data_IF_568881599389
#
_entry.id   IF_568881599389
#
_cell.length_a   1.000
_cell.length_b   1.000
_cell.length_c   1.000
_cell.angle_alpha   90.00
_cell.angle_beta   90.00
_cell.angle_gamma   90.00
#
_symmetry.space_group_name_H-M   'P 1'
#
loop_
_entity.id
_entity.type
_entity.pdbx_description
1 polymer ?
#
# COMPACT_ATOMS: atom_id res chain seq x y z
N UNK A 1 -16.97 8.72 -4.51
CA UNK A 1 -16.10 8.37 -3.65
C UNK A 1 -15.27 7.38 -3.88
N UNK A 2 -13.71 7.37 -3.27
CA UNK A 2 -13.02 6.24 -3.79
C UNK A 2 -12.15 5.63 -2.41
N UNK A 3 -12.01 4.43 -2.24
CA UNK A 3 -11.27 4.12 -1.24
C UNK A 3 -10.14 3.18 -1.46
N UNK A 4 -9.79 2.61 -0.77
CA UNK A 4 -7.87 1.57 -1.58
C UNK A 4 -8.78 1.03 -0.12
N UNK A 5 -8.41 -0.32 -0.72
CA UNK A 5 -7.95 -1.66 -0.36
C UNK A 5 -6.30 -2.14 -0.31
N UNK A 6 -5.65 -2.65 0.61
CA UNK A 6 -4.23 -2.92 0.91
C UNK A 6 -3.93 -4.49 1.27
N UNK A 7 -4.01 -5.45 0.51
CA UNK A 7 -3.64 -6.71 0.86
C UNK A 7 -5.41 -6.66 1.33
N UNK A 8 -6.44 -6.89 1.08
CA UNK A 8 -7.26 -6.86 1.70
C UNK A 8 -7.81 -6.43 2.56
N UNK A 9 -7.06 -5.57 3.14
CA UNK A 9 -7.41 -4.37 4.10
C UNK A 9 -8.02 -3.04 3.82
N UNK A 10 -9.08 -3.21 4.16
CA UNK A 10 -9.44 -1.36 3.62
C UNK A 10 -8.83 -0.08 4.70
N UNK A 11 -8.70 0.78 3.81
CA UNK A 11 -7.68 1.96 4.18
C UNK A 11 -8.50 3.10 4.54
N UNK A 12 -8.50 4.02 5.80
CA UNK A 12 -9.35 4.52 6.61
C UNK A 12 -9.45 6.23 5.37
N UNK A 13 -8.55 6.70 4.54
CA UNK A 13 -8.63 7.75 3.91
C UNK A 13 -9.82 7.10 2.74
N UNK A 14 -10.57 8.25 2.69
CA UNK A 14 -11.46 8.43 1.24
C UNK A 14 -10.89 9.43 0.47
N UNK A 15 -11.31 9.38 -0.65
CA UNK A 15 -10.63 10.14 -1.97
C UNK A 15 -11.56 10.31 -2.86
N UNK A 16 -11.50 11.45 -3.47
CA UNK A 16 -12.82 12.67 -4.53
C UNK A 16 -12.35 11.97 -5.37
N UNK A 17 -11.23 11.61 -5.78
CA UNK A 17 -10.76 11.09 -7.10
C UNK A 17 -10.14 9.80 -7.29
N UNK A 18 -10.61 8.65 -8.50
CA UNK A 18 -9.81 7.62 -8.69
C UNK A 18 -8.14 7.84 -8.73
N UNK A 19 -8.07 9.33 -9.19
CA UNK A 19 -5.99 9.15 -9.95
C UNK A 19 -6.03 9.18 -8.21
N UNK A 20 -6.27 10.38 -7.51
CA UNK A 20 -5.56 10.13 -5.73
C UNK A 20 -5.52 9.39 -4.99
N UNK A 21 -6.81 8.23 -4.98
CA UNK A 21 -6.92 7.16 -4.53
C UNK A 21 -5.37 6.39 -5.30
N UNK A 22 -5.16 5.96 -6.57
CA UNK A 22 -3.98 5.37 -7.04
C UNK A 22 -2.69 6.10 -6.40
N UNK A 23 -3.03 6.95 -6.98
CA UNK A 23 -1.16 8.06 -5.97
C UNK A 23 -0.86 7.53 -5.08
N UNK A 24 -2.06 7.65 -3.89
CA UNK A 24 -1.60 6.95 -2.25
C UNK A 24 -1.37 6.01 -2.83
N UNK A 25 -2.30 4.85 -3.11
CA UNK A 25 -2.11 3.25 -3.05
C UNK A 25 -0.52 3.07 -3.53
N UNK A 26 0.29 3.74 -4.26
CA UNK A 26 1.25 3.53 -4.96
C UNK A 26 2.15 4.46 -3.90
N UNK A 27 1.76 4.94 -3.35
CA UNK A 27 2.97 5.79 -1.67
C UNK A 27 2.94 4.44 -0.67
N UNK A 28 1.50 4.25 -0.52
CA UNK A 28 1.96 2.80 0.58
C UNK A 28 2.59 1.65 -0.04
N UNK A 29 2.59 1.39 -0.86
CA UNK A 29 3.28 0.19 -1.65
C UNK A 29 4.64 0.53 -1.86
N UNK A 30 5.30 2.20 -1.64
CA UNK A 30 6.82 2.87 -2.00
C UNK A 30 7.22 2.45 -0.21
N UNK A 31 6.00 2.72 0.68
CA UNK A 31 6.42 2.64 2.05
C UNK A 31 6.65 1.19 2.45
N UNK A 32 5.81 0.30 2.25
CA UNK A 32 6.23 -1.26 2.34
C UNK A 32 7.20 -1.93 2.10
N UNK A 33 8.03 -1.30 0.86
CA UNK A 33 9.56 -1.82 0.12
C UNK A 33 10.64 -1.03 1.33
N UNK A 34 10.27 0.63 1.13
CA UNK A 34 11.34 1.27 2.25
C UNK A 34 11.10 0.36 3.56
N UNK A 35 9.71 0.10 4.65
CA UNK A 35 9.81 -0.30 5.54
C UNK A 35 10.66 -2.35 5.74
N UNK A 36 10.66 -2.80 4.52
CA UNK A 36 11.26 -3.98 4.75
C UNK A 36 12.45 -3.70 4.21
N UNK A 37 13.12 -2.64 3.98
CA UNK A 37 14.97 -2.54 3.68
C UNK A 37 14.80 -2.04 5.05
N UNK A 38 14.71 -0.78 5.73
CA UNK A 38 14.78 -0.74 6.79
C UNK A 38 14.84 -2.05 8.26
N UNK A 39 13.87 -3.12 7.59
CA UNK A 39 13.47 -4.05 9.17
C UNK A 39 14.78 -4.82 8.55
N UNK A 40 15.26 -5.55 6.90
CA UNK A 40 16.30 -6.11 7.55
C UNK A 40 17.85 -5.81 7.83
N UNK A 41 18.12 -4.38 7.31
CA UNK A 41 19.04 -3.65 7.99
C UNK A 41 18.96 -3.71 10.05
N UNK A 42 18.07 -3.42 10.30
CA UNK A 42 17.25 -3.32 12.25
C UNK A 42 17.96 -4.65 12.45
N UNK A 43 17.73 -5.84 11.93
CA UNK A 43 18.01 -7.04 12.30
C UNK A 43 18.99 -7.39 11.30
N UNK A 44 20.16 -7.97 10.82
CA UNK A 44 20.52 -8.31 10.12
C UNK A 44 20.93 -9.95 10.13
N UNK A 45 19.94 -11.09 8.81
CA UNK A 45 19.43 -12.34 8.71
C UNK A 45 18.37 -12.61 9.41
N UNK A 46 17.70 -11.92 10.29
CA UNK A 46 16.49 -12.17 10.50
C UNK A 46 15.28 -11.67 9.09
N UNK A 47 15.33 -10.78 8.68
CA UNK A 47 14.35 -10.37 7.63
C UNK A 47 15.46 -10.31 6.18
N UNK A 48 15.73 -11.24 5.47
CA UNK A 48 16.13 -11.38 4.31
C UNK A 48 15.66 -10.10 3.42
N UNK A 49 15.89 -9.78 2.44
CA UNK A 49 15.56 -8.47 2.00
C UNK A 49 15.50 -8.69 0.52
N UNK A 50 15.47 -8.38 -1.10
CA UNK A 50 16.23 -8.62 -1.90
C UNK A 50 14.49 -7.81 -2.75
N UNK A 51 15.55 -7.00 -3.34
CA UNK A 51 14.66 -5.93 -4.25
C UNK A 51 14.14 -6.62 -5.47
N UNK A 52 14.48 -7.62 -6.17
CA UNK A 52 14.07 -8.35 -7.19
C UNK A 52 12.95 -9.18 -6.75
N UNK A 53 13.01 -10.15 -5.72
CA UNK A 53 11.76 -10.75 -5.00
C UNK A 53 11.24 -10.66 -3.93
N UNK A 54 11.04 -8.71 -3.87
CA UNK A 54 10.01 -7.99 -2.98
C UNK A 54 8.55 -8.20 -3.32
N UNK A 55 7.58 -9.15 -2.61
CA UNK A 55 6.10 -9.29 -3.02
C UNK A 55 5.69 -7.90 -2.64
N UNK A 56 5.50 -6.85 -3.51
CA UNK A 56 4.66 -5.59 -3.48
C UNK A 56 3.15 -6.05 -3.08
N UNK A 57 2.75 -5.46 -2.44
CA UNK A 57 1.36 -5.53 -1.59
C UNK A 57 -0.23 -5.15 -2.95
N UNK A 58 -0.36 -6.30 -2.80
CA UNK A 58 -1.61 -5.84 -3.96
C UNK A 58 -2.33 -4.45 -3.16
N UNK A 59 -3.13 -3.95 -3.97
CA UNK A 59 -4.29 -3.08 -3.84
C UNK A 59 -5.31 -3.08 -4.93
N UNK A 60 -6.46 -2.65 -4.11
CA UNK A 60 -7.43 -2.33 -5.40
C UNK A 60 -8.12 -0.69 -4.74
N UNK A 61 -8.84 -0.08 -5.93
CA UNK A 61 -9.83 0.92 -5.63
C UNK A 61 -11.06 0.79 -5.78
N UNK A 62 -12.26 1.18 -4.90
CA UNK A 62 -13.70 1.32 -4.63
C UNK A 62 -13.96 2.07 -4.95
N UNK A 63 -14.34 2.29 -5.76
CA UNK A 63 -15.96 3.41 -6.47
C UNK A 63 -17.03 2.94 -5.03
N UNK A 64 -17.80 4.23 -4.48
CA UNK A 64 -18.74 4.21 -3.75
C UNK A 64 -19.14 5.50 -3.51
N UNK A 65 -21.11 5.37 -3.90
CA UNK A 65 -21.74 6.40 -3.52
C UNK A 65 -22.01 7.12 -1.83
N UNK A 66 -21.76 8.39 -1.79
CA UNK A 66 -22.47 8.41 -0.15
C UNK A 66 -24.09 8.26 -0.09
N UNK A 67 -24.61 7.41 -0.61
CA UNK A 67 -25.98 6.99 -0.52
C UNK A 67 -26.78 7.70 1.14
N UNK A 68 -26.84 8.98 1.29
CA UNK A 68 -27.70 9.34 2.32
C UNK A 68 -28.32 8.31 3.26
#
# INVERSE_FOLDING_TARGET
MFKIEICGEEQDEVFDTYEAAEEYALYLKGCAREGAEILSMSNPGDYPYDEDSFEEPDYSIIEYDDED
#
